data_IF_874875596264
#
_entry.id   IF_874875596264
#
_cell.length_a   1.000
_cell.length_b   1.000
_cell.length_c   1.000
_cell.angle_alpha   90.00
_cell.angle_beta   90.00
_cell.angle_gamma   90.00
#
_symmetry.space_group_name_H-M   'P 1'
#
loop_
_entity.id
_entity.type
_entity.pdbx_description
1 polymer ?
#
# COMPACT_ATOMS: atom_id res chain seq x y z
N UNK A 1 -3.17 20.83 14.46
CA UNK A 1 -2.42 21.28 13.41
C UNK A 1 -0.58 21.88 13.47
N UNK A 2 -0.17 21.37 14.94
CA UNK A 2 1.17 21.97 15.12
C UNK A 2 2.20 20.30 14.35
N UNK A 3 1.67 19.68 14.28
CA UNK A 3 1.74 17.94 13.55
C UNK A 3 2.24 17.93 12.19
N UNK A 4 1.36 19.10 11.45
CA UNK A 4 1.76 18.90 9.88
C UNK A 4 2.22 20.30 9.63
N UNK A 5 2.80 20.90 9.97
CA UNK A 5 3.72 22.16 10.15
C UNK A 5 5.27 21.78 10.05
N UNK A 6 5.58 20.62 10.96
CA UNK A 6 6.48 20.33 11.31
C UNK A 6 7.09 19.23 10.39
N UNK A 7 5.50 17.76 9.56
CA UNK A 7 6.25 17.02 8.89
C UNK A 7 6.42 17.89 7.17
N UNK A 8 5.52 19.44 7.10
CA UNK A 8 6.09 20.04 5.90
C UNK A 8 7.44 20.43 5.62
N UNK A 9 7.79 21.04 7.20
CA UNK A 9 9.01 21.36 7.19
C UNK A 9 10.27 20.50 6.72
N UNK A 10 10.17 19.20 7.39
CA UNK A 10 11.01 18.39 7.18
C UNK A 10 10.88 17.67 5.94
N UNK A 11 10.10 17.87 4.95
CA UNK A 11 10.22 17.47 3.78
C UNK A 11 10.73 18.34 2.61
N UNK A 12 10.42 19.54 2.81
CA UNK A 12 11.13 20.44 2.30
C UNK A 12 12.29 20.55 2.43
N UNK A 13 13.10 20.52 3.71
CA UNK A 13 14.36 20.28 4.27
C UNK A 13 15.19 19.53 3.47
N UNK A 14 14.35 17.70 3.29
CA UNK A 14 14.87 16.75 2.51
C UNK A 14 14.93 17.25 1.28
N UNK A 15 14.00 17.80 0.82
CA UNK A 15 14.04 18.30 -0.77
C UNK A 15 15.27 18.84 -1.32
N UNK A 16 15.46 20.06 -0.16
CA UNK A 16 16.37 20.94 -0.34
C UNK A 16 18.21 20.48 -0.27
N UNK A 17 18.29 19.53 0.38
CA UNK A 17 19.36 18.50 0.63
C UNK A 17 19.75 17.48 -0.57
N UNK A 18 18.39 17.28 -1.33
CA UNK A 18 18.70 16.56 -2.45
C UNK A 18 19.44 16.97 -3.41
N UNK A 19 18.49 18.74 -3.98
CA UNK A 19 19.06 19.42 -5.22
C UNK A 19 20.62 19.91 -4.55
N UNK A 20 21.00 20.17 -3.60
CA UNK A 20 22.13 20.37 -3.70
C UNK A 20 22.95 18.98 -3.94
N UNK A 21 23.12 18.11 -2.86
CA UNK A 21 23.43 16.56 -3.69
C UNK A 21 23.28 16.76 -4.64
N UNK A 22 22.71 16.66 -6.06
CA UNK A 22 22.63 16.61 -7.37
C UNK A 22 23.69 17.51 -7.72
N UNK A 23 23.21 19.19 -7.39
CA UNK A 23 24.65 19.75 -7.95
C UNK A 23 25.98 19.86 -7.40
N UNK A 24 26.16 19.30 -6.46
CA UNK A 24 27.94 18.92 -6.35
C UNK A 24 27.96 17.52 -7.29
N UNK A 25 27.27 16.87 -7.54
CA UNK A 25 27.56 15.62 -8.80
C UNK A 25 28.27 16.61 -9.97
N UNK A 26 26.68 17.53 -10.46
CA UNK A 26 26.71 17.77 -11.55
C UNK A 26 28.21 18.82 -11.86
N UNK A 27 28.92 19.45 -10.40
CA UNK A 27 29.64 20.09 -10.82
C UNK A 27 30.94 19.49 -10.63
N UNK A 28 31.20 18.43 -9.69
CA UNK A 28 31.83 17.13 -9.34
C UNK A 28 32.96 16.49 -11.44
N UNK A 29 31.63 16.17 -11.82
CA UNK A 29 31.62 15.71 -13.31
C UNK A 29 31.85 16.58 -14.20
N UNK A 30 31.83 17.75 -13.89
CA UNK A 30 32.20 18.70 -14.97
C UNK A 30 33.66 19.15 -14.57
N UNK A 31 33.98 19.77 -13.35
CA UNK A 31 34.90 19.53 -13.01
C UNK A 31 36.42 18.45 -13.35
N UNK A 32 35.70 17.28 -12.98
CA UNK A 32 36.71 16.03 -13.79
C UNK A 32 37.13 16.26 -15.49
N UNK A 33 35.81 16.76 -16.08
CA UNK A 33 35.83 16.36 -17.42
C UNK A 33 37.19 17.93 -17.70
N UNK A 34 36.65 18.97 -16.96
CA UNK A 34 37.69 20.16 -17.68
C UNK A 34 38.74 19.79 -17.64
N UNK A 35 39.35 19.01 -16.10
CA UNK A 35 40.72 18.86 -15.65
C UNK A 35 41.19 17.55 -16.72
N UNK A 36 40.37 16.55 -16.98
CA UNK A 36 40.80 15.96 -18.25
C UNK A 36 40.88 16.08 -19.27
N UNK A 37 40.84 16.95 -20.19
CA UNK A 37 40.61 17.86 -21.26
C UNK A 37 42.15 18.73 -21.17
N UNK A 38 42.08 19.56 -20.19
CA UNK A 38 43.30 20.59 -19.99
C UNK A 38 44.63 19.20 -19.53
N UNK A 39 44.55 17.90 -18.85
CA UNK A 39 45.67 17.41 -19.05
C UNK A 39 46.12 16.86 -20.33
N UNK A 40 44.70 16.45 -21.27
CA UNK A 40 45.33 16.28 -23.08
C UNK A 40 45.25 17.36 -23.35
N UNK A 41 45.86 18.45 -22.82
CA UNK A 41 46.33 19.71 -24.02
C UNK A 41 44.89 20.38 -24.56
N UNK A 42 43.89 19.84 -24.81
CA UNK A 42 42.64 20.41 -25.78
C UNK A 42 42.50 21.82 -25.40
N UNK A 43 42.29 21.66 -23.98
CA UNK A 43 41.92 23.54 -22.95
C UNK A 43 43.75 23.80 -22.30
N UNK A 44 43.42 24.89 -22.17
CA UNK A 44 44.43 25.76 -21.22
C UNK A 44 44.44 25.20 -19.81
N UNK A 45 45.08 25.43 -19.35
CA UNK A 45 44.97 25.51 -17.65
C UNK A 45 44.88 27.08 -17.38
N UNK A 46 44.24 27.05 -16.05
CA UNK A 46 43.26 28.06 -15.52
C UNK A 46 44.81 29.26 -15.57
N UNK A 47 44.48 30.48 -15.31
CA UNK A 47 45.97 31.46 -14.85
C UNK A 47 45.71 32.15 -13.87
N UNK A 48 46.18 31.12 -12.67
CA UNK A 48 46.04 32.19 -11.05
C UNK A 48 47.51 32.53 -10.89
N UNK A 49 47.53 33.94 -10.68
CA UNK A 49 49.02 34.91 -10.15
C UNK A 49 48.67 34.52 -8.78
N UNK A 50 49.81 33.60 -8.47
CA UNK A 50 49.72 33.46 -6.71
C UNK A 50 51.25 32.97 -7.00
N UNK A 51 51.49 34.08 -5.23
CA UNK A 51 53.15 34.39 -4.91
C UNK A 51 53.35 33.96 -3.68
N UNK A 52 54.14 32.97 -3.30
CA UNK A 52 54.38 32.15 -1.44
C UNK A 52 55.86 32.56 -1.43
N UNK A 53 56.06 33.55 -0.46
CA UNK A 53 57.50 34.11 0.29
C UNK A 53 58.54 34.94 -1.23
N UNK A 54 57.41 35.60 -1.75
CA UNK A 54 57.70 36.28 -3.02
C UNK A 54 58.68 35.74 -4.33
N UNK A 55 58.22 34.73 -4.30
CA UNK A 55 58.45 33.89 -5.38
C UNK A 55 57.38 33.70 -5.89
N UNK A 56 57.13 33.58 -7.24
CA UNK A 56 56.03 33.40 -7.79
C UNK A 56 55.92 31.72 -8.90
N UNK A 57 54.61 31.33 -8.11
CA UNK A 57 54.66 29.67 -8.25
C UNK A 57 53.70 29.27 -9.59
N UNK A 58 55.24 29.18 -10.35
CA UNK A 58 54.51 28.71 -11.60
C UNK A 58 53.52 27.16 -11.62
N UNK A 59 52.51 27.23 -12.64
CA UNK A 59 51.56 26.40 -12.50
C UNK A 59 50.25 26.71 -11.35
N UNK A 60 50.56 27.48 -10.75
CA UNK A 60 49.15 27.71 -9.76
C UNK A 60 47.75 27.29 -9.70
N UNK A 61 47.30 27.41 -11.01
CA UNK A 61 45.87 27.50 -11.66
C UNK A 61 45.87 25.78 -11.67
N UNK A 62 47.07 24.96 -12.49
CA UNK A 62 47.05 23.57 -12.08
C UNK A 62 46.61 23.14 -10.90
N UNK A 63 47.69 23.11 -10.37
CA UNK A 63 47.60 22.65 -8.48
C UNK A 63 46.46 23.15 -8.17
N UNK A 64 45.58 24.53 -8.10
CA UNK A 64 44.33 24.58 -7.70
C UNK A 64 43.54 24.10 -8.31
N UNK A 65 43.35 23.54 -9.70
CA UNK A 65 42.11 23.22 -10.02
C UNK A 65 42.32 21.40 -10.02
N UNK A 66 43.34 20.99 -10.03
CA UNK A 66 43.58 19.21 -9.09
C UNK A 66 43.41 19.19 -7.76
N UNK A 67 43.82 19.98 -7.09
CA UNK A 67 43.13 19.99 -5.43
C UNK A 67 41.59 20.01 -5.59
N UNK A 68 41.03 20.96 -6.62
CA UNK A 68 39.34 21.20 -6.59
C UNK A 68 38.86 20.25 -6.84
N UNK A 69 39.10 20.00 -7.74
CA UNK A 69 38.76 18.31 -8.37
C UNK A 69 38.62 17.16 -7.46
N UNK A 70 39.79 16.89 -7.03
CA UNK A 70 40.38 16.05 -5.55
C UNK A 70 39.29 16.44 -4.58
N UNK A 71 38.88 17.40 -4.24
CA UNK A 71 38.10 17.73 -2.72
C UNK A 71 36.52 17.38 -3.64
N UNK A 72 36.59 17.88 -5.01
CA UNK A 72 34.70 17.65 -5.37
C UNK A 72 34.22 15.70 -5.37
N UNK A 73 35.51 15.33 -5.62
CA UNK A 73 35.28 13.82 -5.75
C UNK A 73 35.40 13.08 -4.25
N UNK A 74 36.12 13.93 -3.34
CA UNK A 74 35.95 13.29 -2.05
C UNK A 74 34.64 13.71 -1.30
N UNK A 75 34.43 14.55 -1.18
CA UNK A 75 33.22 14.96 -1.50
C UNK A 75 31.77 14.20 -1.54
N UNK A 76 31.72 13.89 -2.86
CA UNK A 76 30.66 13.00 -3.55
C UNK A 76 31.05 11.59 -2.93
N UNK A 77 31.86 11.08 -2.15
CA UNK A 77 32.11 9.99 -1.71
C UNK A 77 31.52 9.46 -0.25
N UNK A 78 32.02 10.95 0.20
CA UNK A 78 31.51 10.83 1.65
C UNK A 78 29.79 11.34 2.18
N UNK A 79 29.77 11.95 0.87
CA UNK A 79 28.39 12.71 1.40
C UNK A 79 27.03 11.54 1.28
N UNK A 80 26.79 10.48 0.43
CA UNK A 80 26.30 9.34 0.11
C UNK A 80 26.40 8.49 1.54
N UNK A 81 27.72 8.00 2.07
CA UNK A 81 27.86 6.96 3.18
C UNK A 81 27.66 7.95 4.11
N UNK A 82 27.53 9.48 4.46
CA UNK A 82 27.21 9.66 5.81
C UNK A 82 25.26 10.20 5.59
N UNK A 83 24.49 10.02 4.52
CA UNK A 83 22.94 9.76 3.92
C UNK A 83 22.48 8.37 4.47
N UNK A 84 23.44 7.44 3.94
CA UNK A 84 23.14 6.14 4.64
C UNK A 84 23.29 5.81 6.21
N UNK A 85 24.21 6.57 6.53
CA UNK A 85 23.83 6.39 7.65
C UNK A 85 23.07 7.12 8.91
N UNK A 86 23.00 8.70 8.42
CA UNK A 86 21.58 9.07 9.48
C UNK A 86 20.50 8.40 8.95
N UNK A 87 19.86 7.92 7.72
CA UNK A 87 18.82 7.04 7.81
C UNK A 87 18.74 5.92 8.39
N UNK A 88 20.51 4.74 8.64
CA UNK A 88 20.36 4.12 9.58
C UNK A 88 19.69 5.05 10.99
N UNK A 89 20.17 5.89 11.36
CA UNK A 89 19.72 6.15 12.83
C UNK A 89 18.73 6.69 12.75
N UNK A 90 17.91 6.93 12.02
CA UNK A 90 16.39 7.59 11.64
C UNK A 90 15.65 5.95 12.07
N UNK A 91 15.98 5.11 10.87
CA UNK A 91 15.59 3.88 11.65
C UNK A 91 15.24 3.09 12.50
N UNK A 92 16.37 3.20 13.14
CA UNK A 92 16.11 2.91 14.66
C UNK A 92 15.78 3.72 15.47
N UNK A 93 15.85 4.95 15.36
CA UNK A 93 15.50 5.85 15.94
C UNK A 93 13.55 5.60 16.36
N UNK A 94 12.98 5.29 15.21
CA UNK A 94 11.89 4.94 14.44
C UNK A 94 11.16 3.94 15.00
N UNK A 95 12.14 2.70 15.84
CA UNK A 95 11.94 2.03 15.92
C UNK A 95 11.84 1.34 17.68
N UNK A 96 12.11 2.80 18.66
CA UNK A 96 11.28 3.21 19.49
C UNK A 96 10.58 3.71 19.63
N UNK A 97 9.43 2.53 20.41
CA UNK A 97 7.87 2.86 20.74
C UNK A 97 7.79 4.76 20.87
N UNK A 98 7.05 5.36 19.99
CA UNK A 98 6.27 6.94 20.62
C UNK A 98 6.09 6.66 22.01
N UNK A 99 6.25 7.55 22.37
CA UNK A 99 5.85 7.80 23.68
C UNK A 99 4.02 7.94 23.56
N UNK A 100 3.70 8.09 22.37
CA UNK A 100 1.75 8.49 22.07
C UNK A 100 1.65 6.99 21.75
N UNK A 101 2.33 5.98 21.47
CA UNK A 101 2.01 4.37 21.03
C UNK A 101 1.72 3.93 22.48
N UNK A 102 2.77 4.25 23.22
CA UNK A 102 2.76 3.61 25.13
C UNK A 102 1.50 4.23 25.56
N UNK A 103 1.57 5.55 25.48
CA UNK A 103 0.52 6.49 25.85
C UNK A 103 -0.70 5.56 25.10
N UNK A 104 -1.49 5.31 24.30
CA UNK A 104 -2.37 5.16 23.55
C UNK A 104 -2.87 3.55 24.33
N UNK A 105 -1.68 2.68 24.37
CA UNK A 105 -1.58 1.01 25.07
C UNK A 105 -1.85 1.35 26.31
N UNK A 106 -1.41 2.29 27.59
CA UNK A 106 -1.55 2.45 28.36
C UNK A 106 -2.95 3.29 28.99
N UNK A 107 -3.34 4.20 28.04
CA UNK A 107 -5.14 4.39 28.22
C UNK A 107 -5.91 3.35 27.76
N UNK A 108 -5.68 2.69 26.37
CA UNK A 108 -6.40 1.41 26.27
C UNK A 108 -6.70 0.66 27.38
N UNK A 109 -5.49 -0.10 28.09
CA UNK A 109 -5.15 -1.12 29.55
C UNK A 109 -5.76 -0.06 30.38
N UNK A 110 -5.48 1.10 30.77
CA UNK A 110 -5.96 1.32 31.97
C UNK A 110 -7.64 1.66 31.66
N UNK A 111 -8.39 1.84 30.87
CA UNK A 111 -9.55 2.48 30.26
C UNK A 111 -10.53 1.06 30.10
N UNK A 112 -10.16 -0.10 30.23
CA UNK A 112 -10.15 -1.35 30.01
C UNK A 112 -10.34 -1.64 31.38
N UNK A 113 -9.59 -1.24 32.30
CA UNK A 113 -9.26 -1.55 34.30
C UNK A 113 -10.01 -1.19 34.43
N UNK A 114 -10.54 0.64 34.28
CA UNK A 114 -11.08 1.78 35.26
C UNK A 114 -12.37 1.00 34.67
N UNK A 115 -12.54 0.89 33.59
CA UNK A 115 -13.84 -0.01 33.13
C UNK A 115 -14.59 -1.14 34.34
N UNK A 116 -13.86 -1.97 34.39
CA UNK A 116 -13.94 -2.54 35.74
C UNK A 116 -14.16 -2.06 37.11
N UNK A 117 -13.17 -1.47 37.37
CA UNK A 117 -13.53 -0.68 38.60
C UNK A 117 -14.74 -0.06 38.94
N UNK A 118 -14.77 0.61 37.81
CA UNK A 118 -16.21 1.45 37.82
C UNK A 118 -17.56 0.59 37.63
N UNK A 119 -17.70 -0.63 36.95
CA UNK A 119 -18.40 -1.16 36.94
C UNK A 119 -19.13 -1.81 38.55
N UNK A 120 -17.65 -2.33 39.15
CA UNK A 120 -18.04 -3.02 40.41
C UNK A 120 -18.50 -1.67 41.40
N UNK A 121 -18.10 -0.86 41.32
CA UNK A 121 -18.79 0.26 42.13
C UNK A 121 -20.76 1.19 41.91
N UNK A 122 -20.42 0.72 40.30
CA UNK A 122 -21.99 0.62 39.74
C UNK A 122 -22.71 -0.24 40.50
N UNK A 123 -22.58 -1.84 40.34
CA UNK A 123 -22.90 -3.17 40.79
C UNK A 123 -23.28 -3.04 42.12
N UNK A 124 -22.25 -2.56 43.21
CA UNK A 124 -22.11 -2.16 44.81
C UNK A 124 -23.48 -1.15 45.00
N UNK A 125 -23.30 0.09 44.21
CA UNK A 125 -24.59 0.97 44.95
C UNK A 125 -25.42 0.33 44.23
N UNK A 126 -25.81 -0.14 42.94
CA UNK A 126 -27.55 -0.70 42.81
C UNK A 126 -27.92 -2.07 44.03
N UNK A 127 -26.55 -2.78 44.32
CA UNK A 127 -27.07 -3.64 45.25
C UNK A 127 -27.44 -2.28 46.76
N UNK A 128 -26.43 -1.38 47.27
CA UNK A 128 -27.00 -0.59 48.40
C UNK A 128 -28.39 -0.30 48.08
N UNK A 129 -28.41 0.55 47.37
CA UNK A 129 -29.97 1.58 46.74
C UNK A 129 -31.33 -0.04 47.10
N UNK A 130 -30.94 -1.53 46.88
CA UNK A 130 -32.10 -2.59 46.90
C UNK A 130 -31.60 -2.80 47.94
N UNK A 131 -30.61 -2.90 49.19
CA UNK A 131 -31.02 -3.19 50.41
C UNK A 131 -31.62 -1.88 51.25
N UNK A 132 -31.16 -0.73 50.79
CA UNK A 132 -31.74 0.52 51.61
C UNK A 132 -33.07 0.73 51.12
N UNK A 133 -34.02 0.38 49.78
CA UNK A 133 -35.28 -0.23 49.35
C UNK A 133 -35.93 -1.33 50.37
N UNK A 134 -35.74 -2.53 50.38
CA UNK A 134 -36.08 -3.50 51.15
C UNK A 134 -36.02 -2.99 52.87
N UNK A 135 -34.72 -2.37 53.42
CA UNK A 135 -35.21 -2.06 54.88
C UNK A 135 -36.07 -1.03 55.35
N UNK A 136 -36.52 -0.41 54.10
CA UNK A 136 -37.50 0.69 54.20
C UNK A 136 -38.74 0.42 53.89
N UNK A 137 -38.75 -1.12 53.33
CA UNK A 137 -40.36 -1.66 53.50
C UNK A 137 -41.17 -1.68 54.66
N UNK A 138 -42.16 -1.48 54.43
CA UNK A 138 -42.98 -1.80 56.46
C UNK A 138 -42.65 -3.16 56.58
N UNK A 139 -43.35 -4.48 56.01
CA UNK A 139 -43.23 -5.29 56.67
C UNK A 139 -41.92 -5.84 56.63
N UNK A 140 -40.60 -5.58 56.34
CA UNK A 140 -39.42 -6.65 56.21
C UNK A 140 -38.33 -5.65 57.36
N UNK A 141 -39.28 -4.77 58.09
CA UNK A 141 -38.56 -3.89 58.74
C UNK A 141 -38.00 -4.76 60.28
N UNK A 142 -38.64 -5.92 60.32
CA UNK A 142 -38.52 -6.62 61.76
C UNK A 142 -37.22 -7.82 61.08
N UNK A 143 -36.78 -7.73 60.07
CA UNK A 143 -35.95 -9.08 59.44
C UNK A 143 -35.07 -9.07 59.72
N UNK A 144 -33.94 -10.03 60.27
CA UNK A 144 -32.49 -10.11 60.25
C UNK A 144 -31.69 -9.55 59.22
N UNK A 145 -30.50 -8.80 59.11
CA UNK A 145 -29.62 -8.34 57.57
C UNK A 145 -29.25 -8.72 57.49
N UNK A 146 -29.07 -9.84 57.40
CA UNK A 146 -28.48 -10.97 56.83
C UNK A 146 -29.32 -11.11 55.48
N UNK A 147 -30.56 -11.85 55.85
CA UNK A 147 -31.74 -12.04 55.47
C UNK A 147 -32.17 -11.15 54.41
N UNK A 148 -31.96 -9.62 54.41
CA UNK A 148 -32.28 -8.83 53.48
C UNK A 148 -31.16 -8.47 52.44
N UNK A 149 -29.75 -9.10 52.69
CA UNK A 149 -28.47 -8.92 51.73
C UNK A 149 -28.88 -9.61 50.86
N UNK A 150 -29.19 -11.12 50.94
CA UNK A 150 -29.50 -12.19 50.42
C UNK A 150 -30.99 -12.17 49.52
N UNK A 151 -32.28 -11.26 50.06
CA UNK A 151 -33.01 -10.99 49.17
C UNK A 151 -32.30 -10.06 48.20
N UNK A 152 -31.41 -9.16 48.62
CA UNK A 152 -31.17 -8.13 47.69
C UNK A 152 -30.09 -8.66 46.42
N UNK A 153 -29.09 -9.65 46.84
CA UNK A 153 -28.39 -10.30 45.78
C UNK A 153 -29.25 -11.08 44.41
N UNK A 154 -29.90 -12.35 45.41
CA UNK A 154 -31.06 -12.82 44.76
C UNK A 154 -32.08 -12.37 43.70
N UNK A 155 -32.08 -10.89 43.87
CA UNK A 155 -33.30 -10.18 43.17
C UNK A 155 -32.48 -9.58 42.35
N UNK A 156 -31.42 -9.20 42.60
CA UNK A 156 -30.28 -8.76 41.54
C UNK A 156 -29.96 -9.56 40.50
N UNK A 157 -29.45 -10.94 40.47
CA UNK A 157 -29.13 -11.69 39.66
C UNK A 157 -30.22 -12.00 38.86
N UNK A 158 -31.32 -12.33 39.65
CA UNK A 158 -32.74 -12.53 38.84
C UNK A 158 -33.38 -11.33 37.79
N UNK A 159 -32.84 -10.12 38.42
CA UNK A 159 -33.51 -8.84 37.30
C UNK A 159 -32.28 -9.24 36.11
N UNK A 160 -30.96 -9.23 36.14
CA UNK A 160 -30.13 -9.85 34.76
C UNK A 160 -29.98 -10.72 34.27
N UNK A 161 -30.64 -11.72 34.76
CA UNK A 161 -31.23 -12.68 33.87
C UNK A 161 -32.38 -12.48 32.79
N UNK A 162 -33.35 -11.79 33.99
CA UNK A 162 -34.70 -11.31 33.43
C UNK A 162 -34.32 -10.09 32.44
N UNK A 163 -33.36 -9.44 32.16
CA UNK A 163 -32.74 -8.40 31.30
C UNK A 163 -31.98 -9.17 29.83
N UNK A 164 -31.40 -10.30 30.36
CA UNK A 164 -30.43 -10.92 29.67
C UNK A 164 -31.57 -11.94 28.41
N UNK A 165 -32.35 -12.74 29.06
CA UNK A 165 -33.43 -12.82 28.31
C UNK A 165 -34.66 -12.54 28.20
N UNK A 166 -34.88 -11.60 28.70
CA UNK A 166 -36.12 -10.45 27.96
C UNK A 166 -37.28 -11.28 26.73
N UNK A 167 -38.00 -11.36 26.62
CA UNK A 167 -38.96 -12.16 25.54
C UNK A 167 -38.21 -11.40 24.37
N UNK A 168 -38.50 -10.17 24.54
CA UNK A 168 -38.27 -8.85 23.16
C UNK A 168 -36.53 -9.08 22.46
N UNK A 169 -36.17 -9.50 23.66
CA UNK A 169 -34.68 -9.36 23.25
C UNK A 169 -34.29 -11.04 22.37
N UNK A 170 -34.58 -11.81 23.02
CA UNK A 170 -34.80 -13.21 22.70
C UNK A 170 -35.66 -13.42 21.19
N UNK A 171 -36.92 -12.48 20.90
CA UNK A 171 -37.52 -12.48 19.77
C UNK A 171 -36.73 -11.84 18.68
N UNK A 172 -36.65 -10.41 19.02
CA UNK A 172 -35.14 -9.91 17.86
C UNK A 172 -34.41 -10.66 17.33
N UNK A 173 -33.58 -11.71 18.22
CA UNK A 173 -32.39 -12.38 18.11
C UNK A 173 -32.79 -13.56 17.39
N UNK A 174 -34.15 -13.68 17.58
CA UNK A 174 -34.89 -14.93 16.47
C UNK A 174 -35.14 -14.36 14.78
N UNK A 175 -35.39 -13.50 15.18
CA UNK A 175 -35.79 -12.67 13.96
C UNK A 175 -35.23 -12.40 12.84
N UNK A 176 -33.69 -11.92 13.83
CA UNK A 176 -32.61 -11.78 12.82
C UNK A 176 -32.18 -12.55 12.07
N UNK A 177 -31.84 -14.06 13.04
CA UNK A 177 -31.29 -15.56 12.37
C UNK A 177 -32.19 -16.16 11.53
N UNK A 178 -33.58 -15.45 11.41
CA UNK A 178 -34.44 -16.11 10.44
C UNK A 178 -34.27 -15.34 9.61
N UNK A 179 -33.67 -13.93 8.96
CA UNK A 179 -33.72 -12.96 8.33
C UNK A 179 -32.39 -13.60 7.87
N UNK A 180 -31.37 -14.14 8.59
CA UNK A 180 -29.95 -14.42 7.88
C UNK A 180 -30.03 -15.94 7.46
N UNK A 181 -31.17 -16.59 7.58
CA UNK A 181 -31.23 -17.87 7.04
C UNK A 181 -31.83 -18.09 5.68
N UNK A 182 -32.73 -17.00 5.28
CA UNK A 182 -33.64 -16.17 4.06
C UNK A 182 -32.36 -16.17 3.22
N UNK A 183 -31.52 -14.56 4.09
CA UNK A 183 -30.48 -14.73 2.83
C UNK A 183 -29.77 -14.96 2.34
N UNK A 184 -29.36 -16.16 3.16
CA UNK A 184 -28.16 -17.60 2.75
C UNK A 184 -28.75 -18.40 1.35
N UNK A 185 -30.37 -18.66 1.67
CA UNK A 185 -30.74 -19.40 0.95
C UNK A 185 -30.87 -18.60 -0.22
N UNK A 186 -31.23 -17.61 -0.42
CA UNK A 186 -31.36 -16.80 -1.79
C UNK A 186 -29.88 -16.32 -2.50
N UNK A 187 -28.76 -16.27 -1.76
CA UNK A 187 -27.65 -16.60 -2.33
C UNK A 187 -26.98 -17.62 -2.77
N UNK A 188 -27.58 -18.72 -1.95
CA UNK A 188 -27.45 -20.21 -2.80
C UNK A 188 -27.89 -20.31 -3.71
N UNK A 189 -29.13 -19.89 -3.97
CA UNK A 189 -29.92 -20.40 -5.22
C UNK A 189 -29.31 -19.58 -6.43
N UNK A 190 -28.74 -18.20 -5.72
CA UNK A 190 -28.00 -16.95 -7.27
C UNK A 190 -26.65 -17.91 -7.53
N UNK A 191 -25.99 -18.62 -6.79
CA UNK A 191 -25.09 -19.26 -7.28
C UNK A 191 -25.03 -20.58 -7.76
N UNK A 192 -26.28 -21.58 -7.32
CA UNK A 192 -26.31 -22.63 -8.29
C UNK A 192 -26.69 -22.02 -10.37
N UNK A 193 -27.59 -21.08 -9.85
CA UNK A 193 -27.56 -20.13 -11.47
C UNK A 193 -26.72 -19.62 -11.78
N UNK A 194 -25.91 -19.34 -11.66
CA UNK A 194 -24.29 -17.80 -12.11
C UNK A 194 -23.50 -19.58 -12.40
N UNK A 195 -23.75 -20.61 -11.64
CA UNK A 195 -22.55 -22.11 -12.31
C UNK A 195 -23.31 -22.81 -13.14
N UNK A 196 -24.79 -22.85 -13.25
CA UNK A 196 -25.71 -23.68 -14.47
C UNK A 196 -25.12 -22.63 -15.52
N UNK A 197 -25.35 -21.35 -15.87
CA UNK A 197 -25.12 -20.57 -16.50
C UNK A 197 -23.10 -20.63 -17.10
N UNK A 198 -22.60 -20.57 -16.08
CA UNK A 198 -21.48 -20.74 -16.11
C UNK A 198 -21.12 -22.13 -17.02
N UNK A 199 -21.50 -23.42 -16.76
CA UNK A 199 -21.22 -24.41 -17.63
C UNK A 199 -22.07 -24.38 -19.15
N UNK A 200 -23.25 -24.07 -19.30
CA UNK A 200 -24.01 -23.54 -20.08
C UNK A 200 -22.73 -22.98 -21.28
N UNK A 201 -22.26 -21.65 -20.99
CA UNK A 201 -21.17 -20.92 -21.69
C UNK A 201 -19.92 -21.98 -22.04
N UNK A 202 -19.88 -22.27 -21.36
CA UNK A 202 -18.49 -23.18 -21.33
C UNK A 202 -18.60 -24.86 -22.38
N UNK A 203 -20.20 -24.81 -22.67
CA UNK A 203 -20.04 -25.86 -23.32
C UNK A 203 -20.50 -25.78 -24.77
N UNK A 204 -21.02 -24.24 -24.95
CA UNK A 204 -21.37 -23.60 -26.04
C UNK A 204 -19.78 -23.20 -26.83
N UNK A 205 -18.60 -22.78 -25.98
CA UNK A 205 -17.56 -22.39 -26.14
C UNK A 205 -17.29 -23.72 -27.39
N UNK A 206 -17.08 -25.00 -26.32
CA UNK A 206 -16.59 -26.01 -26.73
C UNK A 206 -17.19 -26.39 -28.06
N UNK A 207 -18.45 -26.59 -28.68
CA UNK A 207 -19.18 -26.86 -29.52
C UNK A 207 -18.80 -25.41 -30.69
N UNK A 208 -18.73 -24.20 -30.49
CA UNK A 208 -18.02 -23.59 -31.26
C UNK A 208 -16.28 -23.29 -31.66
N UNK A 209 -16.30 -24.20 -31.08
CA UNK A 209 -14.57 -24.51 -31.25
C UNK A 209 -14.38 -25.36 -32.34
N UNK A 210 -15.36 -26.60 -32.00
CA UNK A 210 -15.56 -28.06 -32.82
C UNK A 210 -15.95 -27.63 -34.17
N UNK A 211 -17.10 -26.52 -33.92
CA UNK A 211 -17.61 -26.13 -35.64
C UNK A 211 -16.40 -25.21 -36.49
N UNK A 212 -15.76 -24.40 -35.86
CA UNK A 212 -14.90 -23.58 -36.10
C UNK A 212 -13.64 -24.81 -36.71
N UNK A 213 -13.42 -25.66 -35.76
CA UNK A 213 -12.21 -26.81 -36.97
C UNK A 213 -12.91 -27.28 -38.07
N UNK A 214 -13.91 -27.62 -37.81
CA UNK A 214 -14.32 -27.92 -39.05
C UNK A 214 -14.53 -27.04 -40.20
N UNK A 215 -15.04 -26.11 -39.96
CA UNK A 215 -15.09 -24.95 -40.82
C UNK A 215 -13.66 -24.67 -41.98
N UNK A 216 -12.50 -24.50 -40.85
CA UNK A 216 -11.26 -24.36 -40.90
C UNK A 216 -10.75 -25.32 -42.25
N UNK A 217 -11.32 -26.82 -41.54
CA UNK A 217 -10.88 -27.87 -42.57
C UNK A 217 -11.82 -28.37 -43.76
N UNK A 218 -12.85 -27.65 -44.18
CA UNK A 218 -13.53 -27.67 -45.03
C UNK A 218 -12.87 -25.78 -46.56
N UNK A 219 -12.56 -25.42 -45.57
CA UNK A 219 -12.04 -24.14 -46.15
C UNK A 219 -10.60 -24.88 -47.54
N UNK A 220 -9.93 -24.95 -46.27
CA UNK A 220 -8.88 -25.76 -46.60
C UNK A 220 -8.55 -27.03 -47.78
N UNK A 221 -9.45 -27.84 -47.85
CA UNK A 221 -10.22 -28.41 -48.93
C UNK A 221 -10.80 -28.14 -49.96
N UNK A 222 -11.45 -27.04 -49.75
CA UNK A 222 -12.39 -26.21 -51.10
C UNK A 222 -10.40 -25.82 -51.27
N UNK A 223 -9.70 -25.12 -50.85
CA UNK A 223 -8.78 -24.44 -51.55
C UNK A 223 -7.75 -25.06 -51.74
N UNK A 224 -7.40 -26.67 -51.73
CA UNK A 224 -6.72 -27.13 -52.43
C UNK A 224 -7.68 -27.95 -53.41
N UNK A 225 -9.03 -28.24 -53.51
CA UNK A 225 -9.67 -28.43 -54.70
C UNK A 225 -9.45 -27.21 -56.13
N UNK A 226 -9.71 -26.22 -55.24
CA UNK A 226 -9.24 -24.90 -55.99
C UNK A 226 -8.19 -25.04 -56.84
N UNK A 227 -7.08 -25.01 -56.34
CA UNK A 227 -5.53 -24.75 -56.55
C UNK A 227 -5.73 -26.26 -57.61
N UNK A 228 -5.90 -27.30 -57.54
CA UNK A 228 -6.40 -28.18 -58.69
C UNK A 228 -6.98 -28.36 -59.81
N UNK A 229 -7.87 -27.65 -59.98
CA UNK A 229 -8.83 -27.04 -60.94
C UNK A 229 -8.35 -25.51 -61.52
N UNK A 230 -7.83 -24.80 -61.20
CA UNK A 230 -7.68 -23.44 -61.72
C UNK A 230 -6.41 -23.40 -62.90
N UNK A 231 -5.79 -24.58 -62.79
CA UNK A 231 -4.69 -24.25 -63.58
C UNK A 231 -5.53 -24.71 -64.90
N UNK A 232 -6.22 -25.90 -64.66
CA UNK A 232 -6.63 -26.51 -66.18
C UNK A 232 -8.03 -25.63 -66.97
N UNK A 233 -7.76 -24.67 -66.16
CA UNK A 233 -8.90 -23.18 -66.69
C UNK A 233 -7.64 -22.41 -67.28
N UNK A 234 -7.04 -22.42 -67.23
CA UNK A 234 -5.98 -21.36 -67.58
C UNK A 234 -5.48 -20.33 -66.68
N UNK A 235 -5.73 -20.57 -65.31
CA UNK A 235 -5.68 -19.48 -64.31
C UNK A 235 -4.66 -20.00 -63.11
N UNK A 236 -3.05 -19.30 -63.01
CA UNK A 236 -2.42 -20.11 -62.37
C UNK A 236 -1.99 -19.05 -61.14
N UNK A 237 -2.25 -19.80 -59.84
CA UNK A 237 -1.74 -19.29 -58.56
C UNK A 237 -0.55 -18.29 -58.37
N UNK A 238 0.11 -18.75 -59.09
CA UNK A 238 1.68 -18.09 -59.47
C UNK A 238 1.76 -16.27 -59.15
N UNK A 239 0.28 -15.95 -60.18
CA UNK A 239 0.41 -14.10 -60.38
C UNK A 239 -0.05 -13.53 -59.10
N UNK A 240 -0.91 -14.21 -57.84
CA UNK A 240 -0.94 -13.74 -56.63
C UNK A 240 0.55 -13.10 -55.87
N UNK A 241 1.33 -14.05 -55.54
CA UNK A 241 2.37 -14.24 -55.06
C UNK A 241 3.84 -12.93 -55.88
N UNK A 242 3.16 -12.65 -56.71
CA UNK A 242 3.95 -11.73 -57.43
C UNK A 242 3.68 -10.12 -57.41
N UNK A 243 2.65 -10.24 -56.90
CA UNK A 243 1.71 -9.00 -56.86
C UNK A 243 2.33 -7.76 -55.18
N UNK A 244 2.99 -9.14 -54.19
CA UNK A 244 3.57 -8.25 -52.84
C UNK A 244 5.00 -8.28 -53.39
N UNK A 245 5.62 -8.38 -54.15
CA UNK A 245 7.12 -7.75 -54.81
C UNK A 245 7.08 -6.48 -54.77
N UNK A 246 6.05 -5.93 -55.60
CA UNK A 246 6.10 -4.96 -56.03
C UNK A 246 5.38 -3.79 -55.42
N UNK A 247 5.75 -3.77 -53.59
CA UNK A 247 5.26 -2.33 -52.91
C UNK A 247 6.55 -1.56 -52.73
N UNK A 248 6.72 -0.50 -53.64
CA UNK A 248 7.28 0.62 -53.17
C UNK A 248 7.43 1.18 -51.73
N UNK A 249 8.77 0.87 -51.08
CA UNK A 249 8.90 1.12 -49.84
C UNK A 249 8.88 2.90 -49.54
N UNK A 250 7.80 3.65 -49.39
CA UNK A 250 7.48 4.78 -48.49
C UNK A 250 8.55 5.27 -48.01
N UNK A 251 9.32 6.01 -47.85
CA UNK A 251 10.30 6.95 -47.42
C UNK A 251 9.67 6.90 -45.98
N UNK A 252 10.43 6.83 -44.88
CA UNK A 252 9.30 6.95 -43.18
C UNK A 252 9.67 8.55 -43.10
N UNK A 253 8.52 10.00 -42.93
CA UNK A 253 8.89 11.02 -42.20
C UNK A 253 9.88 10.89 -41.60
N UNK A 254 10.64 11.91 -41.74
CA UNK A 254 11.90 12.34 -40.53
C UNK A 254 11.11 12.99 -40.08
N UNK A 255 11.02 13.29 -38.26
CA UNK A 255 10.53 13.76 -37.33
C UNK A 255 9.13 14.47 -37.35
#
# INVERSE_FOLDING_TARGET
MISNIQFIGAKARDGLVQIAFVLIIVAAVVMVGLTGAAASGVIEWPNLLMSYGGRSVTGAGMYAQIGLTLLLCLLCFFLPANARMARLERSHRSFQISMQDVKRAYELAHAADRRGVFSLSTEFEAMRQRMEHLRKHPDLSLIEPELLELAAQMSFESRDLARAYSDDKVARARAFLKSRQEEAEQMQDRIKLATYTANELRRWLEDIQAEERQNNEQIRRLEADLREVLPALGYDFDEAQRVDQNVVQLPKPQK
#
